data_IF_303311527657
#
_entry.id   IF_303311527657
#
_cell.length_a   1.000
_cell.length_b   1.000
_cell.length_c   1.000
_cell.angle_alpha   90.00
_cell.angle_beta   90.00
_cell.angle_gamma   90.00
#
_symmetry.space_group_name_H-M   'P 1'
#
loop_
_entity.id
_entity.type
_entity.pdbx_description
1 polymer ?
#
# COMPACT_ATOMS: atom_id res chain seq x y z
N UNK A 1 16.76 4.64 18.62
CA UNK A 1 15.71 5.17 16.96
C UNK A 1 15.97 4.44 16.18
N UNK A 2 15.09 3.81 15.70
CA UNK A 2 14.59 2.73 14.37
C UNK A 2 15.32 2.59 13.14
N UNK A 3 16.16 2.36 12.86
CA UNK A 3 16.87 2.34 11.10
C UNK A 3 15.50 3.22 10.80
N UNK A 4 16.02 4.71 10.39
CA UNK A 4 15.39 5.71 8.93
C UNK A 4 13.53 5.13 8.28
N UNK A 5 12.95 4.51 9.11
CA UNK A 5 11.86 4.18 8.70
C UNK A 5 10.89 4.47 10.11
N UNK A 6 9.89 5.05 10.14
CA UNK A 6 9.23 5.39 11.35
C UNK A 6 8.17 4.20 11.71
N UNK A 7 7.83 3.57 12.59
CA UNK A 7 6.93 2.86 13.09
C UNK A 7 5.79 3.45 13.18
N UNK A 8 4.55 3.13 12.20
CA UNK A 8 3.26 3.59 13.12
C UNK A 8 2.61 3.45 14.08
N UNK A 9 2.37 4.94 14.65
CA UNK A 9 1.51 4.66 15.58
C UNK A 9 -0.40 4.90 15.49
N UNK A 10 -0.78 4.78 16.54
CA UNK A 10 -2.21 4.66 16.72
C UNK A 10 -2.62 6.61 16.01
N UNK A 11 -2.04 7.28 15.80
CA UNK A 11 -2.17 8.61 15.10
C UNK A 11 -2.16 8.71 14.05
N UNK A 12 -1.09 7.64 13.18
CA UNK A 12 -0.68 7.47 11.77
C UNK A 12 -2.07 6.82 11.25
N UNK A 13 -3.04 6.11 11.53
CA UNK A 13 -3.81 5.24 10.98
C UNK A 13 -5.14 5.89 10.20
N UNK A 14 -5.57 7.16 10.47
CA UNK A 14 -6.24 8.06 10.01
C UNK A 14 -5.88 8.55 8.28
N UNK A 15 -4.46 8.99 8.63
CA UNK A 15 -3.69 9.23 7.10
C UNK A 15 -3.51 7.95 6.27
N UNK A 16 -3.03 6.62 7.06
CA UNK A 16 -2.43 5.61 5.81
C UNK A 16 -3.85 4.87 5.81
N UNK A 17 -5.00 4.64 6.27
CA UNK A 17 -6.28 4.47 5.63
C UNK A 17 -6.56 5.08 4.34
N UNK A 18 -6.26 6.58 4.31
CA UNK A 18 -7.18 7.81 3.27
C UNK A 18 -5.85 7.25 1.82
N UNK A 19 -4.36 6.55 2.16
CA UNK A 19 -3.61 6.84 0.91
C UNK A 19 -4.10 5.43 0.45
N UNK A 20 -3.36 5.27 -1.00
CA UNK A 20 -3.75 4.81 -2.36
C UNK A 20 -2.50 3.47 -2.23
N UNK A 21 -1.91 3.39 -1.12
CA UNK A 21 -0.68 2.35 -1.27
C UNK A 21 -1.47 1.08 -0.55
N UNK A 22 -0.78 -0.08 -1.09
CA UNK A 22 -1.74 -1.47 -0.50
C UNK A 22 -0.89 -1.99 0.56
N UNK A 23 0.40 -1.53 1.14
CA UNK A 23 0.97 -2.09 2.14
C UNK A 23 1.89 -0.93 2.29
N UNK A 24 2.02 -0.93 4.28
CA UNK A 24 2.36 -0.22 4.83
C UNK A 24 3.53 -0.44 5.46
N UNK A 25 4.95 -0.37 6.10
CA UNK A 25 5.79 -0.56 6.46
C UNK A 25 5.90 0.42 7.58
N UNK A 26 6.16 0.20 8.89
CA UNK A 26 6.17 -1.03 9.84
C UNK A 26 5.41 -0.77 10.48
N UNK A 27 4.78 -1.92 11.14
CA UNK A 27 3.93 -2.07 12.58
C UNK A 27 4.58 -3.13 13.71
N UNK A 28 4.65 -3.04 14.80
CA UNK A 28 5.67 -3.72 15.75
C UNK A 28 4.36 -4.30 17.29
N UNK A 29 3.95 -5.11 17.20
CA UNK A 29 3.38 -5.98 18.21
C UNK A 29 3.74 -4.96 19.36
N UNK A 30 4.82 -4.92 20.16
CA UNK A 30 5.69 -4.03 21.39
C UNK A 30 5.69 -2.47 21.25
N UNK A 31 5.16 -1.55 20.07
CA UNK A 31 4.99 -0.33 19.56
C UNK A 31 3.40 0.21 19.56
N UNK A 32 3.10 0.52 20.49
CA UNK A 32 1.43 1.08 20.19
C UNK A 32 0.44 0.07 19.48
N UNK A 33 0.32 -1.39 20.16
CA UNK A 33 -0.19 -2.61 19.76
C UNK A 33 -1.88 -2.21 19.19
N UNK A 34 -2.56 -0.68 19.82
CA UNK A 34 -3.84 -0.36 19.61
C UNK A 34 -3.07 0.12 18.15
N UNK A 35 -2.31 0.40 17.40
CA UNK A 35 -2.37 0.76 16.03
C UNK A 35 -2.56 -0.35 14.92
N UNK A 36 -1.69 -1.20 15.12
CA UNK A 36 -2.09 -2.83 14.49
C UNK A 36 -3.07 -3.27 14.50
N UNK A 37 -4.31 -3.30 15.82
CA UNK A 37 -5.24 -3.95 15.92
C UNK A 37 -6.48 -2.82 15.17
N UNK A 38 -6.31 -1.75 15.48
CA UNK A 38 -7.44 -0.76 14.88
C UNK A 38 -6.85 -0.98 13.04
N UNK A 39 -6.20 -0.90 12.62
CA UNK A 39 -6.10 -1.11 11.02
C UNK A 39 -6.40 -2.88 11.14
N UNK A 40 -6.38 -4.05 11.43
CA UNK A 40 -6.80 -4.99 11.43
C UNK A 40 -8.31 -5.21 11.46
N UNK A 41 -8.87 -4.63 12.50
CA UNK A 41 -10.15 -4.46 12.56
C UNK A 41 -11.06 -3.69 11.29
N UNK A 42 -10.18 -2.59 10.76
CA UNK A 42 -10.72 -1.69 9.75
C UNK A 42 -11.42 -2.76 8.00
N UNK A 43 -9.35 -3.19 8.19
CA UNK A 43 -9.42 -4.56 7.02
C UNK A 43 -10.86 -5.51 6.93
N UNK A 44 -10.91 -5.97 7.92
CA UNK A 44 -11.44 -6.99 8.29
C UNK A 44 -13.25 -6.88 8.13
N UNK A 45 -13.65 -4.88 8.57
CA UNK A 45 -14.99 -4.94 8.20
C UNK A 45 -15.07 -4.33 6.90
N UNK A 46 -13.98 -3.74 6.31
CA UNK A 46 -13.73 -3.70 4.84
C UNK A 46 -14.14 -4.89 3.83
N UNK A 47 -13.44 -6.35 4.57
CA UNK A 47 -13.99 -7.17 3.80
C UNK A 47 -15.45 -8.09 4.09
N UNK A 48 -16.60 -7.52 5.13
CA UNK A 48 -17.75 -7.86 5.20
C UNK A 48 -18.54 -6.97 4.80
N UNK A 49 -18.15 -5.55 4.47
CA UNK A 49 -18.83 -4.03 4.49
C UNK A 49 -17.56 -3.77 3.26
N UNK A 50 -17.79 -3.97 2.33
CA UNK A 50 -17.29 -3.08 0.91
C UNK A 50 -16.59 -2.06 0.69
N UNK A 51 -15.83 -1.23 0.69
CA UNK A 51 -16.38 -0.16 0.13
C UNK A 51 -15.90 -0.14 -1.32
N UNK A 52 -15.99 1.02 -2.22
CA UNK A 52 -15.51 1.06 -3.54
C UNK A 52 -14.33 1.43 -3.64
N UNK A 53 -13.56 0.51 -4.56
CA UNK A 53 -11.80 0.61 -4.80
C UNK A 53 -11.78 0.98 -5.88
N UNK A 54 -10.81 1.61 -6.14
CA UNK A 54 -10.63 2.17 -7.69
C UNK A 54 -9.39 1.90 -7.91
N UNK A 55 -9.05 0.48 -8.60
CA UNK A 55 -8.37 -0.22 -8.73
C UNK A 55 -7.16 0.20 -10.39
N UNK A 56 -8.10 1.24 -11.21
CA UNK A 56 -7.31 2.12 -12.32
C UNK A 56 -5.98 2.05 -12.04
N UNK A 57 -5.56 3.39 -11.09
CA UNK A 57 -4.21 2.91 -10.98
C UNK A 57 -3.02 2.00 -10.81
N UNK A 58 -3.47 0.98 -9.80
CA UNK A 58 -2.78 -0.54 -10.49
C UNK A 58 -2.94 -0.94 -11.58
N UNK A 59 -3.84 -0.53 -12.36
CA UNK A 59 -3.57 -1.62 -14.08
C UNK A 59 -2.13 -0.97 -14.37
N UNK A 60 -1.74 0.33 -14.02
CA UNK A 60 -0.81 1.03 -14.59
C UNK A 60 0.30 0.74 -14.14
N UNK A 61 0.56 -0.13 -13.51
CA UNK A 61 1.86 -0.91 -12.66
C UNK A 61 2.20 -1.63 -13.35
N UNK A 62 4.00 -0.94 -13.80
CA UNK A 62 4.28 -1.73 -15.11
C UNK A 62 4.68 -3.49 -15.36
N UNK A 63 4.63 -3.96 -14.14
CA UNK A 63 4.84 -5.45 -13.98
C UNK A 63 3.75 -6.04 -14.46
N UNK A 64 2.07 -5.19 -14.12
CA UNK A 64 0.82 -5.43 -14.03
C UNK A 64 0.51 -5.89 -15.47
N UNK A 65 1.09 -4.25 -16.34
CA UNK A 65 0.43 -4.05 -17.76
C UNK A 65 1.56 -5.50 -18.60
N UNK A 66 2.70 -5.40 -18.54
CA UNK A 66 3.56 -6.63 -18.83
C UNK A 66 3.34 -8.02 -18.97
N UNK A 67 2.25 -8.37 -17.69
CA UNK A 67 1.55 -9.82 -17.24
C UNK A 67 0.02 -9.55 -18.37
N UNK A 68 -0.04 -8.08 -18.76
CA UNK A 68 -1.07 -8.36 -19.97
C UNK A 68 -0.71 -8.45 -21.51
N UNK A 69 0.38 -8.29 -21.70
CA UNK A 69 1.19 -8.58 -22.38
C UNK A 69 0.99 -6.95 -23.52
N UNK A 70 1.56 -6.00 -22.87
CA UNK A 70 1.68 -4.84 -22.79
C UNK A 70 3.46 -4.84 -22.87
N UNK A 71 3.83 -4.68 -24.33
CA UNK A 71 5.44 -4.46 -24.93
C UNK A 71 5.71 -3.14 -23.54
N UNK A 72 7.60 -3.42 -23.67
CA UNK A 72 7.84 -2.80 -22.56
C UNK A 72 7.85 -1.27 -23.47
N UNK A 73 7.78 -0.83 -24.85
CA UNK A 73 8.04 0.65 -25.17
C UNK A 73 6.84 1.21 -25.12
N UNK A 74 5.74 0.79 -24.87
CA UNK A 74 4.83 0.96 -24.35
C UNK A 74 3.63 1.24 -22.97
N UNK A 75 4.55 0.63 -22.08
CA UNK A 75 3.78 0.80 -20.76
C UNK A 75 3.62 2.43 -20.41
N UNK A 76 2.62 2.19 -18.92
CA UNK A 76 2.49 3.72 -18.83
C UNK A 76 3.38 4.51 -17.95
N UNK A 77 4.43 3.63 -17.25
CA UNK A 77 5.26 3.80 -16.56
C UNK A 77 6.49 3.39 -16.37
N UNK A 78 7.41 3.35 -17.77
CA UNK A 78 8.65 2.36 -17.79
C UNK A 78 9.51 2.92 -16.59
N UNK A 79 9.91 4.18 -16.12
CA UNK A 79 10.40 4.77 -15.23
C UNK A 79 10.53 3.71 -14.27
N UNK A 80 9.64 3.42 -13.50
CA UNK A 80 9.66 2.83 -12.32
C UNK A 80 10.07 1.33 -11.88
N UNK A 81 10.58 0.78 -13.34
CA UNK A 81 11.53 -0.49 -13.61
C UNK A 81 12.67 -0.05 -13.26
N UNK A 82 13.45 1.41 -13.45
CA UNK A 82 14.73 1.42 -14.32
C UNK A 82 15.51 2.35 -12.94
N UNK A 83 14.13 2.44 -11.46
CA UNK A 83 14.90 3.29 -10.47
C UNK A 83 15.31 2.39 -9.44
N UNK A 84 15.72 1.00 -9.78
CA UNK A 84 16.20 0.11 -8.56
C UNK A 84 17.66 0.26 -8.43
N UNK A 85 17.94 1.90 -8.02
CA UNK A 85 19.65 2.17 -7.59
C UNK A 85 19.41 2.87 -6.43
#
# INVERSE_FOLDING_TARGET
MFRYSCIFGVRDIPVLLKQPHLVAHKFYIQYQPASYFCILKTIRQRTFSPVPFNSSPYAKIPFVELNRGVPFFNLSHPEWIMKIH
#
